data_IF_638234732433
#
_entry.id   IF_638234732433
#
_cell.length_a   1.000
_cell.length_b   1.000
_cell.length_c   1.000
_cell.angle_alpha   90.00
_cell.angle_beta   90.00
_cell.angle_gamma   90.00
#
_symmetry.space_group_name_H-M   'P 1'
#
loop_
_entity.id
_entity.type
_entity.pdbx_description
1 polymer ?
#
# COMPACT_ATOMS: atom_id res chain seq x y z
N UNK A 1 -14.01 -24.11 -14.04
CA UNK A 1 -15.38 -23.89 -14.60
C UNK A 1 -16.20 -24.63 -15.50
N UNK A 2 -17.15 -25.06 -15.35
CA UNK A 2 -17.91 -25.95 -16.72
C UNK A 2 -18.96 -24.67 -17.51
N UNK A 3 -19.44 -25.39 -18.14
CA UNK A 3 -20.17 -24.70 -19.21
C UNK A 3 -21.53 -24.04 -18.83
N UNK A 4 -22.12 -24.55 -17.50
CA UNK A 4 -22.90 -24.40 -17.31
C UNK A 4 -22.54 -23.33 -16.42
N UNK A 5 -22.10 -22.96 -15.84
CA UNK A 5 -21.55 -21.73 -14.15
C UNK A 5 -21.16 -20.63 -15.45
N UNK A 6 -20.18 -20.80 -16.76
CA UNK A 6 -19.78 -19.86 -17.60
C UNK A 6 -21.54 -19.30 -18.27
N UNK A 7 -22.56 -19.70 -18.60
CA UNK A 7 -24.22 -19.53 -18.72
C UNK A 7 -24.10 -18.53 -17.75
N UNK A 8 -24.20 -19.12 -16.36
CA UNK A 8 -24.77 -18.45 -15.54
C UNK A 8 -24.08 -17.25 -15.27
N UNK A 9 -22.70 -17.31 -15.35
CA UNK A 9 -21.95 -15.79 -15.01
C UNK A 9 -22.57 -15.03 -16.13
N UNK A 10 -22.94 -15.24 -17.11
CA UNK A 10 -22.64 -14.00 -17.96
C UNK A 10 -24.75 -13.50 -17.90
N UNK A 11 -25.36 -14.61 -17.72
CA UNK A 11 -26.75 -14.28 -17.42
C UNK A 11 -26.74 -13.32 -16.37
N UNK A 12 -26.15 -12.99 -15.26
CA UNK A 12 -25.86 -12.05 -14.26
C UNK A 12 -25.20 -10.92 -14.42
N UNK A 13 -24.37 -10.95 -15.39
CA UNK A 13 -23.67 -9.80 -16.02
C UNK A 13 -24.45 -9.48 -16.93
N UNK A 14 -24.89 -9.57 -17.68
CA UNK A 14 -26.05 -8.99 -18.75
C UNK A 14 -27.66 -8.58 -17.69
N UNK A 15 -27.82 -9.40 -16.47
CA UNK A 15 -28.96 -8.70 -15.48
C UNK A 15 -28.20 -7.40 -14.80
N UNK A 16 -26.85 -7.42 -14.54
CA UNK A 16 -26.28 -6.23 -14.15
C UNK A 16 -25.97 -4.99 -14.94
N UNK A 17 -26.00 -5.44 -16.47
CA UNK A 17 -25.70 -4.48 -17.55
C UNK A 17 -27.20 -3.64 -17.57
N UNK A 18 -28.59 -4.60 -17.39
CA UNK A 18 -29.58 -3.76 -17.38
C UNK A 18 -29.75 -2.94 -16.16
N UNK A 19 -29.48 -3.28 -14.70
CA UNK A 19 -29.80 -2.57 -13.76
C UNK A 19 -28.83 -1.49 -13.87
N UNK A 20 -27.88 -1.45 -14.15
CA UNK A 20 -27.12 -0.21 -14.26
C UNK A 20 -27.88 0.98 -15.51
N UNK A 21 -28.37 0.67 -16.48
CA UNK A 21 -28.70 1.39 -17.06
C UNK A 21 -30.16 2.05 -16.64
N UNK A 22 -30.56 1.40 -15.67
CA UNK A 22 -32.14 1.71 -14.74
C UNK A 22 -31.56 2.51 -14.02
N UNK A 23 -30.47 3.39 -13.52
CA UNK A 23 -29.80 3.65 -12.46
C UNK A 23 -30.33 3.48 -11.34
N UNK A 24 -30.29 1.80 -10.93
CA UNK A 24 -30.86 0.76 -9.94
C UNK A 24 -31.89 0.83 -9.47
N UNK A 25 -33.27 1.18 -10.38
CA UNK A 25 -34.57 1.21 -9.81
C UNK A 25 -35.30 0.01 -10.60
N UNK A 26 -34.83 -1.57 -11.28
CA UNK A 26 -35.50 -1.64 -11.32
C UNK A 26 -35.24 -3.22 -11.22
N UNK A 27 -34.82 -3.64 -10.41
CA UNK A 27 -33.80 -5.03 -9.96
C UNK A 27 -33.56 -4.91 -8.60
N UNK A 28 -33.46 -5.87 -7.61
CA UNK A 28 -32.53 -5.40 -6.52
C UNK A 28 -30.99 -6.03 -6.60
N UNK A 29 -30.04 -5.44 -5.81
CA UNK A 29 -29.13 -5.04 -6.06
C UNK A 29 -28.51 -6.75 -6.30
N UNK A 30 -27.52 -7.13 -7.30
CA UNK A 30 -27.82 -8.25 -7.73
C UNK A 30 -26.56 -8.77 -6.70
N UNK A 31 -27.46 -9.85 -6.06
CA UNK A 31 -26.51 -10.59 -4.90
C UNK A 31 -25.76 -11.82 -5.67
N UNK A 32 -24.83 -11.86 -6.18
CA UNK A 32 -23.90 -12.49 -6.71
C UNK A 32 -23.23 -13.42 -5.34
N UNK A 33 -24.04 -13.91 -4.89
CA UNK A 33 -23.52 -14.31 -3.99
C UNK A 33 -23.41 -16.14 -4.18
N UNK A 34 -22.25 -16.46 -4.85
CA UNK A 34 -21.76 -17.79 -5.24
C UNK A 34 -20.52 -18.27 -5.41
N UNK A 35 -20.42 -18.91 -5.85
CA UNK A 35 -18.92 -19.85 -5.96
C UNK A 35 -18.68 -19.32 -7.85
N UNK A 36 -17.44 -18.41 -7.69
CA UNK A 36 -17.10 -17.38 -8.67
C UNK A 36 -15.53 -17.77 -8.98
N UNK A 37 -15.08 -18.91 -8.47
CA UNK A 37 -13.69 -19.31 -8.08
C UNK A 37 -13.47 -20.09 -9.96
N UNK A 38 -12.17 -19.14 -10.41
CA UNK A 38 -11.58 -19.56 -11.78
C UNK A 38 -12.35 -18.90 -12.72
N UNK A 39 -13.29 -17.93 -12.19
CA UNK A 39 -13.76 -17.23 -13.25
C UNK A 39 -13.25 -16.16 -14.02
N UNK A 40 -13.30 -15.88 -14.96
CA UNK A 40 -13.07 -15.31 -16.31
C UNK A 40 -14.14 -13.79 -16.41
N UNK A 41 -13.63 -12.87 -16.22
CA UNK A 41 -14.39 -11.52 -15.79
C UNK A 41 -14.12 -9.91 -16.05
N UNK A 42 -12.92 -11.05 -17.02
CA UNK A 42 -12.20 -9.61 -16.96
C UNK A 42 -12.60 -8.41 -18.28
N UNK A 43 -12.44 -6.93 -17.44
CA UNK A 43 -13.06 -5.84 -17.89
C UNK A 43 -14.60 -5.82 -17.89
N UNK A 44 -15.30 -6.41 -16.96
CA UNK A 44 -16.48 -6.19 -17.30
C UNK A 44 -17.23 -4.96 -15.80
N UNK A 45 -17.76 -4.61 -16.22
CA UNK A 45 -18.56 -3.44 -15.56
C UNK A 45 -19.57 -4.04 -14.41
N UNK A 46 -19.43 -4.02 -13.19
CA UNK A 46 -19.23 -4.31 -11.90
C UNK A 46 -19.15 -3.60 -10.81
N UNK A 47 -19.91 -2.33 -11.39
CA UNK A 47 -19.57 -1.00 -10.00
C UNK A 47 -20.81 -1.66 -9.35
N UNK A 48 -20.98 -0.93 -7.68
CA UNK A 48 -22.00 -1.06 -7.02
C UNK A 48 -22.97 -2.95 -6.99
N UNK A 49 -22.26 -3.40 -7.63
CA UNK A 49 -22.85 -5.14 -7.01
C UNK A 49 -22.51 -5.75 -5.88
N UNK A 50 -23.56 -6.66 -5.86
CA UNK A 50 -23.17 -6.93 -4.69
C UNK A 50 -22.61 -8.54 -4.28
N UNK A 51 -21.79 -8.98 -3.66
CA UNK A 51 -20.44 -9.83 -3.91
C UNK A 51 -20.53 -10.48 -2.74
N UNK A 52 -20.82 -10.28 -1.68
CA UNK A 52 -20.14 -10.29 -0.10
C UNK A 52 -20.66 -12.05 0.11
N UNK A 53 -19.45 -12.22 0.47
CA UNK A 53 -19.25 -13.85 0.89
C UNK A 53 -19.04 -14.76 -0.02
N UNK A 54 -18.66 -14.13 -1.17
CA UNK A 54 -18.76 -14.95 -2.46
C UNK A 54 -17.35 -15.77 -2.56
N UNK A 55 -16.88 -17.06 -3.48
CA UNK A 55 -15.98 -17.66 -3.81
C UNK A 55 -15.22 -16.81 -4.76
N UNK A 56 -14.19 -16.33 -4.82
CA UNK A 56 -13.57 -15.32 -5.96
C UNK A 56 -11.89 -16.00 -6.12
N UNK A 57 -11.81 -17.03 -5.49
CA UNK A 57 -10.61 -17.71 -5.66
C UNK A 57 -9.63 -18.10 -6.89
N UNK A 58 -8.80 -17.33 -6.97
CA UNK A 58 -8.58 -17.67 -8.79
C UNK A 58 -9.06 -16.86 -9.98
N UNK A 59 -9.92 -16.23 -9.25
CA UNK A 59 -10.84 -15.32 -10.21
C UNK A 59 -9.63 -14.39 -11.35
N UNK A 60 -10.24 -14.43 -12.56
CA UNK A 60 -9.61 -13.15 -13.82
C UNK A 60 -10.34 -12.52 -13.49
N UNK A 61 -10.09 -11.14 -13.01
CA UNK A 61 -10.60 -10.01 -12.72
C UNK A 61 -10.06 -8.48 -13.20
N UNK A 62 -9.02 -8.96 -13.77
CA UNK A 62 -8.17 -7.88 -14.24
C UNK A 62 -8.92 -6.56 -15.18
N UNK A 63 -8.60 -5.24 -15.45
CA UNK A 63 -9.50 -4.74 -15.81
C UNK A 63 -11.04 -4.50 -15.39
N UNK A 64 -10.82 -5.23 -14.75
CA UNK A 64 -12.95 -4.74 -14.28
C UNK A 64 -13.44 -3.78 -13.54
N UNK A 65 -14.33 -2.96 -13.64
CA UNK A 65 -14.44 -1.79 -12.67
C UNK A 65 -15.30 -2.46 -11.69
N UNK A 66 -14.92 -2.23 -10.56
CA UNK A 66 -15.59 -2.81 -9.26
C UNK A 66 -16.32 -1.64 -8.54
N UNK A 67 -16.17 -0.24 -9.06
CA UNK A 67 -15.79 1.03 -8.23
C UNK A 67 -17.32 0.50 -6.65
N UNK A 68 -17.48 1.02 -6.16
CA UNK A 68 -18.48 0.94 -4.58
C UNK A 68 -18.99 -0.58 -4.55
N UNK A 69 -18.48 -1.45 -5.53
CA UNK A 69 -18.49 -2.61 -5.43
C UNK A 69 -18.95 -3.33 -3.74
N UNK A 70 -20.00 -4.01 -2.93
CA UNK A 70 -19.70 -4.64 -1.93
C UNK A 70 -18.97 -6.21 -2.04
N UNK A 71 -18.01 -6.76 -1.39
CA UNK A 71 -17.33 -7.26 -1.26
C UNK A 71 -16.61 -8.04 0.05
N UNK A 72 -17.28 -7.46 1.03
CA UNK A 72 -16.98 -7.97 2.44
C UNK A 72 -17.24 -9.20 2.49
N UNK A 73 -16.16 -9.83 3.19
CA UNK A 73 -16.16 -11.38 3.85
C UNK A 73 -16.00 -12.38 2.49
N UNK A 74 -15.66 -11.53 1.36
CA UNK A 74 -15.07 -12.45 0.20
C UNK A 74 -13.79 -13.17 0.58
N UNK A 75 -13.55 -14.65 -0.80
CA UNK A 75 -12.63 -14.83 -1.01
C UNK A 75 -12.05 -14.62 -1.72
N UNK A 76 -10.74 -14.24 -2.28
CA UNK A 76 -9.93 -13.48 -3.30
C UNK A 76 -8.75 -14.24 -3.32
N UNK A 77 -8.28 -15.46 -2.70
CA UNK A 77 -6.96 -15.57 -2.61
C UNK A 77 -6.61 -16.11 -3.88
N UNK A 78 -5.74 -15.64 -3.99
CA UNK A 78 -4.89 -15.78 -5.57
C UNK A 78 -5.63 -15.50 -7.05
N UNK A 79 -6.71 -14.33 -6.58
CA UNK A 79 -7.63 -13.51 -8.16
C UNK A 79 -6.67 -12.42 -8.20
N UNK A 80 -6.74 -12.46 -9.45
CA UNK A 80 -5.95 -11.53 -10.71
C UNK A 80 -6.48 -9.84 -10.53
N UNK A 81 -6.23 -9.05 -10.24
CA UNK A 81 -6.43 -7.93 -10.30
C UNK A 81 -6.12 -6.93 -10.82
N UNK A 82 -5.00 -7.17 -11.96
CA UNK A 82 -4.66 -6.02 -12.26
C UNK A 82 -5.02 -4.77 -12.89
N UNK A 83 -4.79 -3.98 -12.66
CA UNK A 83 -5.22 -2.29 -13.13
C UNK A 83 -6.88 -2.59 -12.88
N UNK A 84 -7.35 -3.35 -11.88
CA UNK A 84 -8.96 -3.17 -11.49
C UNK A 84 -9.21 -1.94 -11.00
N UNK A 85 -10.46 -1.55 -11.39
CA UNK A 85 -11.08 -0.45 -11.14
C UNK A 85 -12.17 -0.74 -9.17
N UNK A 86 -11.31 -0.68 -8.16
CA UNK A 86 -11.52 -1.22 -6.71
C UNK A 86 -11.66 1.21 -6.07
N UNK A 87 -11.89 1.42 -6.57
CA UNK A 87 -12.53 2.61 -5.72
C UNK A 87 -13.47 2.64 -4.91
N UNK A 88 -13.63 3.15 -3.57
CA UNK A 88 -14.51 2.96 -2.88
C UNK A 88 -15.08 1.21 -2.54
N UNK A 89 -14.56 0.29 -2.77
CA UNK A 89 -15.02 -0.98 -2.72
C UNK A 89 -15.05 -1.36 -1.31
N UNK A 90 -15.80 -2.21 -0.97
CA UNK A 90 -16.03 -2.99 0.29
C UNK A 90 -15.51 -4.36 0.28
N UNK A 91 -14.07 -3.83 0.60
CA UNK A 91 -13.13 -5.33 1.12
C UNK A 91 -12.63 -5.85 2.78
N UNK A 92 -13.42 -4.90 3.44
CA UNK A 92 -13.29 -5.43 5.10
C UNK A 92 -13.90 -7.29 5.10
N UNK A 93 -12.85 -6.99 5.92
CA UNK A 93 -13.11 -9.16 6.21
C UNK A 93 -12.64 -10.14 4.97
N UNK A 94 -12.38 -9.45 3.73
CA UNK A 94 -11.85 -10.51 2.83
C UNK A 94 -10.49 -11.09 2.96
N UNK A 95 -10.37 -12.22 2.23
CA UNK A 95 -9.52 -12.99 1.90
C UNK A 95 -8.82 -12.36 0.69
N UNK A 96 -7.44 -12.06 0.89
CA UNK A 96 -7.06 -11.57 -0.81
C UNK A 96 -5.79 -11.99 -0.51
N UNK A 97 -5.04 -13.01 0.13
CA UNK A 97 -3.80 -13.60 0.26
C UNK A 97 -3.21 -14.35 -1.03
N UNK A 98 -2.29 -13.66 -1.72
CA UNK A 98 -1.48 -14.09 -2.94
C UNK A 98 -2.39 -13.29 -4.24
N UNK A 99 -3.54 -12.35 -3.70
CA UNK A 99 -3.87 -11.52 -5.30
C UNK A 99 -3.11 -10.79 -5.72
N UNK A 100 -3.07 -10.63 -7.09
CA UNK A 100 -2.37 -10.08 -7.93
C UNK A 100 -3.08 -8.80 -8.06
N UNK A 101 -2.71 -7.54 -7.29
CA UNK A 101 -3.46 -6.04 -7.21
C UNK A 101 -2.99 -5.00 -7.65
N UNK A 102 -1.91 -5.33 -8.97
CA UNK A 102 -0.91 -4.53 -9.57
C UNK A 102 -1.80 -3.13 -9.98
N UNK A 103 -1.33 -2.14 -9.96
CA UNK A 103 -1.80 -0.93 -10.82
C UNK A 103 -3.37 -0.72 -10.43
N UNK A 104 -3.93 -1.27 -9.40
CA UNK A 104 -5.45 -1.50 -9.45
C UNK A 104 -5.43 0.00 -8.81
N UNK A 105 -6.92 0.75 -8.93
CA UNK A 105 -7.35 1.71 -7.76
C UNK A 105 -7.80 1.41 -6.90
N UNK A 106 -7.69 1.60 -5.66
CA UNK A 106 -8.63 1.34 -4.69
C UNK A 106 -8.47 2.18 -3.67
N UNK A 107 -8.57 3.60 -4.19
CA UNK A 107 -9.05 4.94 -3.61
C UNK A 107 -10.30 4.58 -2.82
N UNK A 108 -9.84 5.28 -1.70
CA UNK A 108 -11.11 5.52 -0.77
C UNK A 108 -12.04 3.65 -0.52
N UNK A 109 -11.35 3.00 -0.69
CA UNK A 109 -12.04 1.12 -0.38
C UNK A 109 -11.47 1.06 1.21
N UNK A 110 -12.69 0.40 1.58
CA UNK A 110 -12.76 -0.29 2.75
C UNK A 110 -12.21 -1.86 3.04
N UNK A 111 -10.45 -1.55 3.42
CA UNK A 111 -10.16 -3.32 3.52
C UNK A 111 -9.97 -3.25 4.89
N UNK A 112 -11.04 -2.84 6.28
CA UNK A 112 -10.64 -3.07 7.78
C UNK A 112 -10.48 -4.69 7.62
N UNK A 113 -9.13 -4.71 8.51
CA UNK A 113 -9.10 -6.60 8.84
C UNK A 113 -9.21 -7.38 7.53
N UNK A 114 -9.09 -7.08 6.52
CA UNK A 114 -8.54 -7.90 5.19
C UNK A 114 -7.40 -8.34 5.81
N UNK A 115 -7.03 -9.64 5.00
CA UNK A 115 -6.26 -10.38 4.39
C UNK A 115 -5.54 -10.27 3.66
N UNK A 116 -4.62 -9.53 3.16
CA UNK A 116 -3.49 -9.75 2.12
C UNK A 116 -2.29 -10.15 2.34
N UNK A 117 -2.25 -11.17 2.71
CA UNK A 117 -0.72 -11.62 3.05
C UNK A 117 -0.24 -12.13 1.87
N UNK A 118 1.50 -11.82 1.50
CA UNK A 118 1.78 -12.00 0.16
C UNK A 118 1.58 -11.31 -1.17
N UNK A 119 0.34 -10.46 -0.88
CA UNK A 119 -0.28 -9.93 -2.12
C UNK A 119 0.56 -8.74 -2.61
N UNK A 120 0.22 -8.85 -4.26
CA UNK A 120 1.12 -8.07 -4.72
C UNK A 120 0.16 -6.68 -5.07
N UNK A 121 1.14 -5.66 -4.58
CA UNK A 121 0.38 -4.29 -4.64
C UNK A 121 0.84 -3.29 -5.12
N UNK A 122 1.74 -3.83 -5.81
CA UNK A 122 2.84 -2.60 -6.36
C UNK A 122 2.40 -1.76 -7.47
N UNK A 123 2.42 -0.75 -7.58
CA UNK A 123 2.14 0.53 -7.58
C UNK A 123 0.44 1.09 -7.77
N UNK A 124 -0.06 0.20 -6.98
CA UNK A 124 -1.38 0.66 -6.69
C UNK A 124 -2.28 1.88 -5.63
N UNK A 125 -3.03 2.49 -6.44
CA UNK A 125 -3.43 3.56 -5.62
C UNK A 125 -4.31 3.86 -4.47
N UNK A 126 -3.74 3.96 -3.33
CA UNK A 126 -4.55 3.55 -1.54
C UNK A 126 -4.77 4.76 -0.77
N UNK A 127 -5.21 5.80 -1.74
CA UNK A 127 -4.91 7.42 -1.36
C UNK A 127 -6.66 7.25 -0.75
N UNK A 128 -6.44 7.19 0.83
CA UNK A 128 -7.63 7.32 1.86
C UNK A 128 -8.48 5.92 2.08
N UNK A 129 -7.72 5.08 1.18
CA UNK A 129 -8.43 3.36 2.12
C UNK A 129 -7.96 3.35 3.44
N UNK A 130 -9.71 2.67 3.97
CA UNK A 130 -9.25 1.89 5.32
C UNK A 130 -8.75 0.89 5.12
N UNK A 131 -7.26 0.59 6.08
CA UNK A 131 -6.26 -0.54 5.86
C UNK A 131 -6.19 -1.21 7.41
N UNK A 132 -7.32 -0.40 8.29
CA UNK A 132 -7.13 -0.62 9.87
C UNK A 132 -7.09 -1.63 9.85
N UNK A 133 -6.31 -2.23 10.71
CA UNK A 133 -5.91 -3.62 11.85
C UNK A 133 -5.82 -4.67 10.70
N UNK A 134 -5.59 -4.20 8.98
CA UNK A 134 -5.13 -5.30 8.19
C UNK A 134 -3.90 -6.61 8.55
N UNK A 135 -3.75 -7.91 8.10
CA UNK A 135 -2.96 -8.57 7.72
C UNK A 135 -2.33 -8.25 6.27
N UNK A 136 -1.32 -7.39 6.39
CA UNK A 136 -0.60 -7.42 4.76
C UNK A 136 0.84 -8.06 4.93
N UNK A 137 1.05 -9.16 5.62
CA UNK A 137 2.61 -9.96 5.74
C UNK A 137 3.24 -9.75 4.68
N UNK A 138 4.45 -9.94 4.41
CA UNK A 138 5.03 -10.23 3.19
C UNK A 138 4.34 -9.61 1.43
N UNK A 139 3.39 -8.93 1.85
CA UNK A 139 3.05 -8.44 0.59
C UNK A 139 4.09 -6.88 0.05
N UNK A 140 4.00 -7.13 -0.99
CA UNK A 140 4.86 -6.24 -2.06
C UNK A 140 4.02 -4.63 -2.07
N UNK A 141 4.03 -3.81 -1.44
CA UNK A 141 3.48 -2.20 -1.51
C UNK A 141 4.70 -1.39 -2.25
N UNK A 142 5.55 -2.03 -3.30
CA UNK A 142 6.33 -1.23 -3.73
C UNK A 142 6.03 -0.06 -4.69
N UNK A 143 6.05 1.43 -4.82
CA UNK A 143 5.41 2.12 -5.76
C UNK A 143 4.43 2.54 -5.41
N UNK A 144 3.32 2.03 -4.22
CA UNK A 144 1.88 2.02 -3.66
C UNK A 144 1.83 3.62 -3.18
N UNK A 145 0.80 4.06 -3.85
CA UNK A 145 0.31 5.63 -3.05
C UNK A 145 0.00 5.42 -1.80
N UNK A 146 -0.07 5.52 -0.66
CA UNK A 146 -0.61 5.32 0.78
C UNK A 146 -1.10 7.17 1.19
N UNK A 147 -1.30 8.43 0.45
CA UNK A 147 -1.86 9.05 0.72
C UNK A 147 -2.90 9.46 1.75
N UNK A 148 -3.15 9.41 2.93
CA UNK A 148 -3.94 10.19 3.82
C UNK A 148 -4.71 8.24 4.31
N UNK A 149 -3.94 7.28 3.80
CA UNK A 149 -4.55 5.84 4.16
C UNK A 149 -4.61 5.67 5.45
N UNK A 150 -5.62 5.12 6.16
CA UNK A 150 -5.12 4.59 7.24
C UNK A 150 -4.75 3.10 7.63
N UNK A 151 -3.24 2.96 8.27
CA UNK A 151 -2.74 1.25 8.81
C UNK A 151 -2.79 1.24 9.94
N UNK A 152 -3.71 1.91 10.87
CA UNK A 152 -3.70 1.94 12.31
C UNK A 152 -3.88 0.35 12.82
N UNK A 153 -2.90 0.17 13.67
CA UNK A 153 -2.85 -1.81 14.03
C UNK A 153 -3.17 -2.89 12.84
N UNK A 154 -2.72 -2.50 11.31
CA UNK A 154 -1.99 -2.89 10.50
C UNK A 154 -0.71 -3.91 10.52
N UNK A 155 -0.75 -5.28 10.17
CA UNK A 155 0.73 -6.05 10.29
C UNK A 155 1.35 -5.77 8.74
N UNK A 156 2.71 -5.40 9.35
CA UNK A 156 3.21 -4.75 7.81
C UNK A 156 4.49 -5.86 7.71
N UNK A 157 4.38 -7.23 8.51
CA UNK A 157 5.78 -7.70 8.66
C UNK A 157 6.78 -8.49 7.25
N UNK A 158 7.81 -8.51 7.05
CA UNK A 158 7.85 -8.67 5.66
C UNK A 158 7.56 -7.72 4.57
N UNK A 159 6.70 -7.13 5.03
CA UNK A 159 6.44 -6.31 3.72
C UNK A 159 7.62 -5.88 2.80
N UNK A 160 7.48 -5.02 1.26
CA UNK A 160 8.16 -4.11 0.94
C UNK A 160 7.51 -3.16 0.54
N UNK A 161 8.24 -1.85 1.00
CA UNK A 161 7.65 -0.41 1.28
C UNK A 161 8.97 0.10 0.17
N UNK A 162 9.42 -0.44 -0.56
CA UNK A 162 10.37 0.59 -1.42
C UNK A 162 9.33 1.26 -2.31
N UNK A 163 9.76 2.60 -2.35
CA UNK A 163 9.34 3.77 -2.84
C UNK A 163 8.12 4.32 -2.55
N UNK A 164 7.22 3.87 -1.03
CA UNK A 164 6.37 3.96 -0.45
C UNK A 164 6.45 5.50 0.44
N UNK A 165 5.40 6.38 0.16
CA UNK A 165 5.82 7.67 1.29
C UNK A 165 4.45 7.07 2.47
N UNK A 166 5.56 7.13 3.63
CA UNK A 166 4.99 7.00 4.79
C UNK A 166 4.61 8.18 6.16
N UNK A 167 5.15 9.51 5.14
CA UNK A 167 4.42 10.74 5.58
C UNK A 167 3.31 11.39 6.33
N UNK A 168 2.13 10.35 5.32
CA UNK A 168 1.05 10.68 5.72
C UNK A 168 0.28 9.80 6.19
N UNK A 169 0.52 8.45 5.86
CA UNK A 169 -0.91 7.66 6.58
C UNK A 169 -0.58 7.58 7.37
N UNK A 170 -1.96 7.10 8.26
CA UNK A 170 -1.72 6.50 9.75
C UNK A 170 -1.35 5.27 10.29
N UNK A 171 -0.13 5.47 10.96
CA UNK A 171 0.57 4.21 11.56
C UNK A 171 0.51 3.71 12.84
N UNK A 172 -0.36 4.40 13.27
CA UNK A 172 -0.89 4.22 14.63
C UNK A 172 -1.22 3.04 15.15
N UNK A 173 0.19 2.16 15.97
CA UNK A 173 0.18 0.89 16.57
C UNK A 173 0.34 -0.11 15.02
N UNK A 174 0.67 0.30 14.30
CA UNK A 174 1.00 -0.96 13.01
C UNK A 174 2.38 -1.46 13.21
N UNK A 175 2.70 -2.34 13.22
CA UNK A 175 3.44 -3.20 13.19
C UNK A 175 4.49 -3.12 12.03
N UNK A 176 5.76 -2.67 11.86
CA UNK A 176 6.43 -1.89 11.01
C UNK A 176 7.31 -3.51 10.15
N UNK A 177 7.93 -3.84 9.18
CA UNK A 177 8.86 -4.81 8.72
C UNK A 177 10.21 -4.55 9.56
N UNK A 178 10.98 -5.54 10.10
CA UNK A 178 12.25 -5.24 10.84
C UNK A 178 13.32 -4.72 10.23
N UNK A 179 13.52 -4.21 8.79
CA UNK A 179 13.99 -3.39 8.28
C UNK A 179 13.22 -2.07 8.02
N UNK A 180 11.99 -1.89 8.41
CA UNK A 180 11.47 -0.58 8.38
C UNK A 180 12.10 0.51 9.67
N UNK A 181 12.55 1.21 8.85
CA UNK A 181 13.62 2.56 9.93
C UNK A 181 12.29 3.37 9.86
N UNK A 182 11.58 3.67 10.68
CA UNK A 182 10.54 4.44 11.34
C UNK A 182 10.97 4.99 12.55
N UNK A 183 11.10 6.02 12.63
CA UNK A 183 11.71 6.50 13.83
C UNK A 183 10.26 7.17 14.30
N UNK A 184 9.58 6.94 15.17
CA UNK A 184 8.10 7.31 15.59
C UNK A 184 8.65 8.18 16.40
N UNK A 185 9.50 9.41 17.09
CA UNK A 185 9.71 9.86 17.90
C UNK A 185 10.25 10.96 17.37
N UNK A 186 8.88 11.90 17.66
CA UNK A 186 8.98 13.61 17.31
C UNK A 186 10.61 13.88 16.59
N UNK A 187 11.46 13.51 16.08
CA UNK A 187 12.35 14.31 15.47
C UNK A 187 13.11 13.79 13.93
N UNK A 188 12.67 12.92 13.38
CA UNK A 188 12.78 12.45 12.54
C UNK A 188 12.27 11.32 11.49
N UNK A 189 11.78 11.08 10.00
CA UNK A 189 11.13 10.76 9.24
C UNK A 189 11.94 10.62 8.30
N UNK A 190 11.53 9.39 7.24
CA UNK A 190 12.50 9.09 6.26
C UNK A 190 11.24 8.57 4.72
N UNK A 191 11.27 9.21 4.01
CA UNK A 191 10.62 8.54 2.48
C UNK A 191 11.63 8.55 1.38
N UNK A 192 11.69 7.05 0.83
CA UNK A 192 12.31 6.92 -0.24
C UNK A 192 11.72 6.57 -2.19
N UNK A 193 12.16 7.46 -2.49
CA UNK A 193 11.43 7.68 -4.25
C UNK A 193 12.53 6.98 -5.35
N UNK A 194 12.07 6.41 -5.98
CA UNK A 194 13.74 6.01 -6.95
C UNK A 194 14.98 5.98 -5.72
N UNK A 195 15.86 6.49 -6.41
CA UNK A 195 17.08 7.06 -6.07
C UNK A 195 16.74 8.33 -4.86
N UNK A 196 15.63 8.97 -4.88
CA UNK A 196 15.99 10.05 -3.78
C UNK A 196 15.40 9.47 -2.67
N UNK A 197 15.82 10.17 -1.52
CA UNK A 197 15.58 9.92 0.18
C UNK A 197 15.59 11.00 0.37
N UNK A 198 14.26 11.53 0.99
CA UNK A 198 13.82 12.86 1.92
C UNK A 198 13.69 11.99 3.07
N UNK A 199 14.61 13.20 4.15
CA UNK A 199 15.03 12.89 4.79
C UNK A 199 14.48 14.20 6.03
N UNK A 200 13.28 14.28 6.17
CA UNK A 200 12.74 15.64 7.62
C UNK A 200 13.26 15.21 8.98
N UNK A 201 13.32 16.72 9.59
CA UNK A 201 13.36 16.38 10.79
C UNK A 201 12.04 17.49 11.58
N UNK A 202 11.71 16.94 12.55
CA UNK A 202 10.49 17.55 13.49
C UNK A 202 11.45 18.74 13.89
N UNK A 203 11.67 19.84 14.17
CA UNK A 203 11.81 21.05 14.90
C UNK A 203 11.49 21.26 15.89
N UNK A 204 11.36 21.30 17.55
CA UNK A 204 10.32 21.86 18.59
C UNK A 204 10.88 22.86 18.46
N UNK A 205 10.66 24.36 18.10
CA UNK A 205 11.18 25.38 18.00
C UNK A 205 9.58 25.84 19.15
N UNK A 206 10.42 26.83 20.76
CA UNK A 206 9.35 27.27 21.54
C UNK A 206 8.55 28.21 20.87
N UNK A 207 7.15 27.93 20.81
CA UNK A 207 6.07 29.14 20.84
C UNK A 207 5.37 27.59 19.27
N UNK A 208 3.95 27.59 19.39
CA UNK A 208 2.49 27.03 18.62
C UNK A 208 3.57 27.06 17.03
N UNK A 209 4.29 27.06 16.52
CA UNK A 209 4.83 26.84 15.24
C UNK A 209 5.45 25.56 15.30
N UNK A 210 5.29 24.58 14.28
CA UNK A 210 5.95 23.08 13.87
C UNK A 210 6.78 23.57 12.64
N UNK A 211 8.26 23.61 12.61
CA UNK A 211 8.84 23.74 11.66
C UNK A 211 9.69 22.36 11.05
N UNK A 212 9.03 21.78 9.81
CA UNK A 212 9.83 20.65 9.12
C UNK A 212 10.71 21.04 8.47
N UNK A 213 12.08 21.11 8.88
CA UNK A 213 13.28 21.11 7.77
C UNK A 213 13.27 19.63 7.44
N UNK A 214 12.89 19.64 5.74
CA UNK A 214 13.41 18.29 5.33
C UNK A 214 14.08 18.67 3.73
N UNK A 215 15.53 17.95 3.63
CA UNK A 215 16.17 17.92 2.82
C UNK A 215 15.99 16.13 2.00
N UNK A 216 16.10 16.73 0.52
CA UNK A 216 15.47 15.53 -0.27
C UNK A 216 17.09 15.54 -1.09
N UNK A 217 17.90 14.74 -1.42
CA UNK A 217 19.32 14.17 -1.90
C UNK A 217 18.99 13.15 -2.21
N UNK A 218 19.94 12.29 -3.76
CA UNK A 218 19.62 11.02 -3.99
C UNK A 218 20.59 10.08 -3.22
N UNK A 219 20.43 9.00 -3.07
CA UNK A 219 21.03 8.16 -2.35
C UNK A 219 22.29 8.48 -2.64
N UNK A 220 23.19 8.89 -3.72
CA UNK A 220 24.47 8.78 -4.15
C UNK A 220 24.91 10.27 -3.29
N UNK A 221 24.24 11.27 -3.42
CA UNK A 221 24.33 12.94 -2.77
C UNK A 221 24.78 12.67 -1.62
N UNK A 222 23.41 11.64 -0.91
CA UNK A 222 23.49 11.75 0.58
C UNK A 222 24.77 10.46 1.07
N UNK A 223 25.18 10.17 0.62
CA UNK A 223 26.96 9.21 0.66
C UNK A 223 28.09 10.11 0.06
N UNK A 224 28.00 11.20 -0.41
CA UNK A 224 29.17 12.38 -0.24
C UNK A 224 29.28 13.39 0.69
N UNK A 225 28.00 13.60 1.52
CA UNK A 225 28.29 14.94 2.17
C UNK A 225 29.19 14.55 3.65
N UNK A 226 29.73 15.61 3.39
CA UNK A 226 31.21 15.82 4.41
C UNK A 226 30.45 16.13 5.91
N UNK A 227 31.22 15.84 7.02
CA UNK A 227 30.67 15.69 8.34
C UNK A 227 29.91 17.69 8.30
N UNK A 228 30.93 18.59 7.87
CA UNK A 228 30.46 19.96 8.35
C UNK A 228 28.91 19.92 8.11
N UNK A 229 28.46 19.14 6.30
CA UNK A 229 27.59 19.17 5.65
C UNK A 229 26.30 19.03 6.82
N UNK A 230 26.32 17.73 7.70
CA UNK A 230 25.63 16.94 8.27
C UNK A 230 25.34 18.30 9.93
N UNK A 231 26.98 18.69 9.95
CA UNK A 231 26.33 19.78 11.21
C UNK A 231 25.65 21.03 11.24
N UNK A 232 25.65 21.25 9.72
CA UNK A 232 24.64 22.23 9.02
C UNK A 232 24.03 22.07 9.23
N UNK A 233 23.50 21.32 8.92
CA UNK A 233 21.92 20.63 8.90
C UNK A 233 21.24 20.66 10.31
N UNK A 234 22.38 20.53 11.42
CA UNK A 234 22.11 20.14 12.55
C UNK A 234 22.73 19.23 13.70
N UNK A 235 22.60 19.72 14.95
CA UNK A 235 23.91 19.13 15.60
C UNK A 235 23.26 17.22 15.66
N UNK A 236 21.91 16.94 15.60
CA UNK A 236 21.20 15.73 15.80
C UNK A 236 21.22 15.31 14.65
N UNK A 237 21.39 15.70 13.01
CA UNK A 237 21.93 14.69 12.42
C UNK A 237 22.91 14.30 12.68
N UNK A 238 23.95 14.51 12.69
CA UNK A 238 25.27 13.87 13.52
C UNK A 238 25.56 12.57 13.51
N UNK A 239 24.50 12.28 15.22
CA UNK A 239 24.11 11.47 15.56
C UNK A 239 23.09 10.22 14.52
N UNK A 240 22.28 10.69 13.71
CA UNK A 240 21.26 10.56 12.55
C UNK A 240 22.20 9.50 11.73
N UNK A 241 22.64 10.18 10.80
CA UNK A 241 23.67 10.46 9.74
C UNK A 241 24.04 8.85 9.11
N UNK A 242 24.92 8.26 10.46
CA UNK A 242 25.22 6.80 10.21
C UNK A 242 24.04 5.96 9.92
N UNK A 243 23.28 6.07 10.32
CA UNK A 243 21.76 5.37 10.57
C UNK A 243 21.10 5.67 9.11
N UNK A 244 20.88 6.90 8.63
CA UNK A 244 20.64 7.07 7.37
C UNK A 244 21.33 6.54 6.14
N UNK A 245 22.55 6.45 6.31
CA UNK A 245 23.20 5.51 5.27
C UNK A 245 23.01 3.90 5.06
N UNK A 246 22.51 3.11 6.47
CA UNK A 246 22.12 1.99 6.86
C UNK A 246 21.38 1.49 5.75
N UNK A 247 20.17 2.72 5.85
CA UNK A 247 18.35 2.55 5.88
C UNK A 247 19.00 2.82 3.93
N UNK A 248 19.60 3.53 3.29
CA UNK A 248 19.91 3.87 1.98
C UNK A 248 20.52 2.26 1.24
N UNK A 249 21.33 1.97 2.10
CA UNK A 249 22.41 0.53 1.52
C UNK A 249 21.01 -0.43 1.41
N UNK A 250 20.36 -0.60 2.55
CA UNK A 250 19.22 -1.20 2.51
C UNK A 250 18.36 -1.35 1.11
N UNK A 251 17.43 -0.02 0.67
CA UNK A 251 16.41 0.65 -0.13
C UNK A 251 17.08 0.54 -1.25
N UNK A 252 18.43 1.00 -1.66
CA UNK A 252 18.62 1.87 -2.86
C UNK A 252 20.70 1.01 -3.17
N UNK A 253 20.58 -0.34 -2.59
CA UNK A 253 21.58 -1.06 -2.38
C UNK A 253 23.14 -0.49 -1.87
N UNK A 254 23.75 -0.94 -1.41
CA UNK A 254 25.20 -0.64 -1.23
C UNK A 254 25.84 -0.42 -1.63
N UNK A 255 26.22 1.35 -1.22
CA UNK A 255 27.13 2.16 -2.24
C UNK A 255 28.63 2.67 -0.90
N UNK A 256 29.41 3.06 -1.35
CA UNK A 256 30.51 4.08 -1.04
C UNK A 256 30.59 4.94 0.29
N UNK A 257 30.59 4.94 1.29
CA UNK A 257 30.30 6.04 2.51
C UNK A 257 31.34 6.96 2.71
N UNK A 258 31.18 8.31 3.29
CA UNK A 258 31.89 8.75 3.62
C UNK A 258 33.37 8.38 4.26
N UNK A 259 34.37 8.88 4.25
CA UNK A 259 35.63 8.03 4.66
C UNK A 259 35.53 8.83 6.23
N UNK A 260 35.12 9.79 6.69
CA UNK A 260 35.01 10.49 7.54
C UNK A 260 34.26 9.46 8.91
N UNK A 261 33.93 8.29 8.17
CA UNK A 261 32.60 7.69 9.04
C UNK A 261 33.40 6.60 9.56
N UNK A 262 34.54 6.03 7.87
CA UNK A 262 35.20 4.82 8.64
C UNK A 262 36.24 5.30 9.42
N UNK A 263 36.80 6.46 9.57
CA UNK A 263 37.34 6.63 10.69
C UNK A 263 37.37 6.47 12.22
N UNK A 264 36.06 6.26 11.96
CA UNK A 264 35.70 5.99 14.05
C UNK A 264 35.36 5.07 14.56
N UNK A 265 35.58 3.70 13.24
CA UNK A 265 35.48 2.27 13.76
C UNK A 265 37.20 1.93 14.53
N UNK A 266 38.19 2.68 14.33
CA UNK A 266 39.21 2.71 14.97
C UNK A 266 39.68 3.13 16.18
N UNK A 267 38.43 3.47 17.16
CA UNK A 267 38.95 4.07 18.32
C UNK A 267 37.57 3.37 18.73
N UNK A 268 38.02 2.45 19.39
CA UNK A 268 37.34 1.89 20.78
C UNK A 268 35.58 1.93 21.00
#
# INVERSE_FOLDING_TARGET
MTSNEINEINEILKKHKIWLTSNGKNVGQIELAADLSYSQIVGADLRCASLNNSNLTHAKLSYTNLKGAKLGFCNLEWAELCYTNLERVNLSFSNLKNADLRYANLSQADLKRAVLQSANLRGADLRYADLSETDLRGADLSDTNLGGADLSNADLRGVNLRDVDLSRPNLNRTILPESTFIILGEKYFISIYGDYVRVGCEVHSYGNYFRVGSEVHSANEWRQFSKQDIIDMGDDWLKFYPRLLDIIDFYCGKGERPEWLKAQNNDL
#
